data_IF_533500390383
#
_entry.id   IF_533500390383
#
_cell.length_a   1.000
_cell.length_b   1.000
_cell.length_c   1.000
_cell.angle_alpha   90.00
_cell.angle_beta   90.00
_cell.angle_gamma   90.00
#
_symmetry.space_group_name_H-M   'P 1'
#
loop_
_entity.id
_entity.type
_entity.pdbx_description
1 polymer ?
#
# COMPACT_ATOMS: atom_id res chain seq x y z
N UNK A 1 -29.91 49.75 -59.45
CA UNK A 1 -30.90 48.86 -60.34
C UNK A 1 -30.91 47.25 -60.08
N UNK A 2 -31.91 46.87 -59.80
CA UNK A 2 -32.50 45.12 -60.02
C UNK A 2 -31.59 44.20 -60.29
N UNK A 3 -31.24 43.03 -59.46
CA UNK A 3 -31.90 42.02 -59.24
C UNK A 3 -31.69 40.93 -59.00
N UNK A 4 -32.59 40.29 -58.08
CA UNK A 4 -33.28 39.34 -57.09
C UNK A 4 -32.20 37.93 -58.10
N UNK A 5 -31.91 36.70 -57.38
CA UNK A 5 -32.09 35.48 -57.83
C UNK A 5 -31.95 34.62 -56.38
N UNK A 6 -32.94 33.94 -56.20
CA UNK A 6 -32.80 33.07 -55.09
C UNK A 6 -32.66 31.87 -56.09
N UNK A 7 -32.59 30.76 -55.44
CA UNK A 7 -32.47 29.46 -55.04
C UNK A 7 -31.48 28.52 -54.43
N UNK A 8 -31.75 27.62 -53.46
CA UNK A 8 -32.60 26.82 -53.42
C UNK A 8 -31.57 25.47 -52.42
N UNK A 9 -32.39 24.88 -51.35
CA UNK A 9 -31.71 24.07 -50.41
C UNK A 9 -30.80 23.07 -50.72
N UNK A 10 -29.60 22.35 -50.07
CA UNK A 10 -29.78 20.91 -50.22
C UNK A 10 -28.67 20.58 -48.63
N UNK A 11 -30.00 19.87 -47.78
CA UNK A 11 -29.89 19.07 -46.79
C UNK A 11 -29.44 18.43 -46.77
N UNK A 12 -27.71 18.06 -46.24
CA UNK A 12 -27.25 16.97 -46.39
C UNK A 12 -26.58 16.83 -44.96
N UNK A 13 -27.41 15.83 -44.42
CA UNK A 13 -27.16 15.29 -43.08
C UNK A 13 -25.98 14.80 -42.64
N UNK A 14 -24.48 15.51 -42.64
CA UNK A 14 -23.88 14.67 -41.90
C UNK A 14 -23.47 14.07 -40.70
N UNK A 15 -23.92 13.10 -40.39
CA UNK A 15 -24.20 11.71 -39.35
C UNK A 15 -22.58 11.97 -38.11
N UNK A 16 -22.03 12.74 -37.62
CA UNK A 16 -20.90 13.02 -36.74
C UNK A 16 -20.89 11.78 -35.82
N UNK A 17 -20.25 10.53 -36.36
CA UNK A 17 -20.14 9.73 -35.20
C UNK A 17 -19.30 10.23 -34.00
N UNK A 18 -20.05 10.93 -33.31
CA UNK A 18 -19.26 11.55 -31.60
C UNK A 18 -18.37 9.81 -31.17
N UNK A 19 -17.54 9.07 -31.34
CA UNK A 19 -16.92 7.89 -30.50
C UNK A 19 -16.55 8.89 -29.31
N UNK A 20 -17.61 8.89 -28.43
CA UNK A 20 -16.88 8.71 -27.07
C UNK A 20 -16.10 7.84 -26.64
N UNK A 21 -15.01 8.68 -26.44
CA UNK A 21 -13.75 7.91 -25.51
C UNK A 21 -14.23 8.15 -24.13
N UNK A 22 -15.07 6.78 -24.23
CA UNK A 22 -15.33 6.64 -21.90
C UNK A 22 -13.53 6.46 -21.51
N UNK A 23 -13.43 7.69 -21.07
CA UNK A 23 -12.18 7.64 -20.42
C UNK A 23 -12.55 6.87 -18.96
N UNK A 24 -12.10 5.41 -18.91
CA UNK A 24 -12.65 4.82 -17.94
C UNK A 24 -11.10 5.24 -16.69
N UNK A 25 -12.50 5.64 -15.94
CA UNK A 25 -11.62 6.09 -14.62
C UNK A 25 -10.95 4.65 -13.65
N UNK A 26 -10.07 4.71 -14.05
CA UNK A 26 -9.42 3.45 -13.07
C UNK A 26 -9.36 3.41 -11.20
N UNK A 27 -10.57 3.76 -11.17
CA UNK A 27 -11.32 3.33 -9.73
C UNK A 27 -10.07 2.84 -8.60
N UNK A 28 -8.87 3.58 -8.17
CA UNK A 28 -8.12 2.95 -7.25
C UNK A 28 -8.54 2.20 -6.02
N UNK A 29 -8.98 0.88 -6.22
CA UNK A 29 -9.32 -0.01 -5.66
C UNK A 29 -9.38 0.32 -4.29
N UNK A 30 -10.17 0.60 -3.07
CA UNK A 30 -9.64 1.03 -1.59
C UNK A 30 -9.37 0.10 -1.41
N UNK A 31 -8.25 -0.60 -0.18
CA UNK A 31 -7.88 -1.50 0.66
C UNK A 31 -9.49 -1.67 2.00
N UNK A 32 -10.37 -0.74 1.98
CA UNK A 32 -11.21 -0.80 2.59
C UNK A 32 -11.82 -2.04 3.01
N UNK A 33 -12.30 -3.56 1.90
CA UNK A 33 -13.07 -4.13 2.25
C UNK A 33 -11.78 -5.37 2.54
N UNK A 34 -10.01 -5.24 2.67
CA UNK A 34 -9.40 -6.30 3.18
C UNK A 34 -9.67 -6.50 4.69
N UNK A 35 -10.38 -7.62 4.91
CA UNK A 35 -10.15 -8.31 6.39
C UNK A 35 -8.56 -8.63 7.13
N UNK A 36 -8.34 -7.93 8.08
CA UNK A 36 -7.32 -7.95 8.85
C UNK A 36 -6.99 -9.39 9.62
N UNK A 37 -6.16 -10.05 10.10
CA UNK A 37 -6.11 -11.49 10.79
C UNK A 37 -7.08 -10.99 12.40
N UNK A 38 -7.23 -12.26 12.63
CA UNK A 38 -8.42 -12.02 14.16
C UNK A 38 -7.05 -13.01 15.12
N UNK A 39 -7.91 -12.63 15.90
CA UNK A 39 -6.74 -13.14 17.38
C UNK A 39 -5.69 -12.57 17.43
N UNK A 40 -5.51 -11.44 16.63
CA UNK A 40 -3.84 -10.75 16.70
C UNK A 40 -3.67 -10.16 18.41
N UNK A 41 -2.49 -10.48 18.36
CA UNK A 41 -1.74 -10.57 20.11
C UNK A 41 -0.39 -9.42 19.43
N UNK A 42 -0.79 -8.05 20.13
CA UNK A 42 0.58 -7.21 19.65
C UNK A 42 1.84 -7.28 20.75
N UNK A 43 1.65 -8.29 21.58
CA UNK A 43 3.14 -8.39 22.30
C UNK A 43 3.89 -9.07 21.41
N UNK A 44 3.32 -9.84 21.01
CA UNK A 44 3.43 -10.76 19.87
C UNK A 44 4.54 -10.27 18.63
N UNK A 45 3.74 -9.13 18.39
CA UNK A 45 4.22 -8.31 16.91
C UNK A 45 5.30 -7.32 17.37
N UNK A 46 5.49 -6.59 18.57
CA UNK A 46 6.59 -5.89 18.75
C UNK A 46 7.60 -6.17 18.21
N UNK A 47 8.55 -5.29 18.70
CA UNK A 47 10.14 -5.85 18.59
C UNK A 47 10.25 -5.18 16.91
N UNK A 48 11.56 -5.80 15.85
CA UNK A 48 12.08 -5.62 15.15
C UNK A 48 11.35 -6.29 13.93
N UNK A 49 11.62 -6.01 12.85
CA UNK A 49 10.55 -6.73 11.40
C UNK A 49 11.74 -5.99 10.14
N UNK A 50 11.92 -7.08 9.50
CA UNK A 50 12.40 -6.59 8.02
C UNK A 50 11.67 -6.43 6.94
N UNK A 51 11.56 -5.60 6.33
CA UNK A 51 11.08 -5.68 5.19
C UNK A 51 11.77 -6.72 3.92
N UNK A 52 11.13 -7.25 3.18
CA UNK A 52 11.61 -7.98 2.55
C UNK A 52 11.00 -7.81 1.31
N UNK A 53 9.77 -7.11 1.04
CA UNK A 53 9.58 -6.59 -0.14
C UNK A 53 8.30 -5.21 -0.38
N UNK A 54 7.78 -4.03 -0.96
CA UNK A 54 7.17 -3.21 -0.86
C UNK A 54 6.79 -2.76 -2.29
N UNK A 55 5.52 -2.06 -2.44
CA UNK A 55 5.65 -1.17 -3.35
C UNK A 55 6.33 -0.01 -3.70
N UNK A 56 6.85 -0.15 -4.36
CA UNK A 56 7.84 1.50 -4.23
C UNK A 56 7.27 2.73 -4.29
N UNK A 57 7.51 3.65 -2.71
CA UNK A 57 6.93 5.12 -3.22
C UNK A 57 7.59 6.11 -2.48
N UNK A 58 7.28 7.07 -3.17
CA UNK A 58 8.36 8.62 -2.74
C UNK A 58 8.69 8.60 -1.41
N UNK A 59 8.59 7.53 -0.15
CA UNK A 59 9.02 7.89 0.82
C UNK A 59 10.49 6.77 1.31
N UNK A 60 9.47 5.80 0.55
CA UNK A 60 10.67 4.49 0.73
C UNK A 60 11.88 4.21 -0.36
N UNK A 61 11.42 5.26 -1.41
CA UNK A 61 12.22 4.75 -2.80
C UNK A 61 14.04 4.80 -2.24
N UNK A 62 14.79 4.08 -3.45
CA UNK A 62 16.39 4.13 -3.01
C UNK A 62 16.36 3.51 -1.77
N UNK A 63 15.57 3.06 -1.39
CA UNK A 63 16.23 2.19 0.11
C UNK A 63 16.45 0.96 0.54
N UNK A 64 17.18 0.62 0.94
CA UNK A 64 18.01 -0.73 1.27
C UNK A 64 17.97 -1.22 2.65
N UNK A 65 18.22 -2.08 3.33
CA UNK A 65 17.83 -2.17 4.49
C UNK A 65 17.36 -1.90 5.73
N UNK A 66 15.75 -2.11 5.05
CA UNK A 66 14.64 -1.29 5.56
C UNK A 66 14.31 -2.12 6.53
N UNK A 67 13.93 -1.67 7.82
CA UNK A 67 13.22 -2.53 8.88
C UNK A 67 12.26 -1.63 9.85
N UNK A 68 11.15 -1.76 9.90
CA UNK A 68 10.73 -1.12 11.23
C UNK A 68 10.48 -2.05 12.37
N UNK A 69 10.53 -0.74 13.16
CA UNK A 69 10.87 -1.81 14.88
C UNK A 69 9.42 -1.00 15.84
N UNK A 70 8.65 -2.01 16.19
CA UNK A 70 7.23 -1.42 17.31
C UNK A 70 7.89 -1.81 19.13
N UNK A 71 7.31 -0.81 19.37
CA UNK A 71 7.38 -0.64 20.64
C UNK A 71 6.13 -0.31 21.42
N UNK A 72 5.35 -0.42 22.58
CA UNK A 72 4.57 -0.15 23.09
C UNK A 72 4.46 1.37 24.41
N UNK A 73 3.53 2.15 23.98
CA UNK A 73 3.91 3.05 24.21
C UNK A 73 2.81 2.72 26.10
N UNK A 74 3.19 3.66 26.91
CA UNK A 74 2.63 3.66 28.27
C UNK A 74 0.52 3.87 27.98
N UNK A 75 0.15 4.71 27.15
CA UNK A 75 -0.91 5.25 26.77
C UNK A 75 -1.74 4.04 26.28
N UNK A 76 -1.27 2.97 25.48
CA UNK A 76 -1.25 1.82 24.82
C UNK A 76 -1.78 2.00 23.69
N UNK A 77 -0.66 3.43 23.06
CA UNK A 77 -0.51 3.13 21.30
C UNK A 77 0.81 3.00 21.35
N UNK A 78 1.19 1.97 20.25
CA UNK A 78 2.39 1.83 19.72
C UNK A 78 3.44 2.78 18.70
N UNK A 79 4.67 2.97 19.45
CA UNK A 79 5.58 3.76 18.74
C UNK A 79 6.14 2.54 17.71
N UNK A 80 6.01 3.49 16.42
CA UNK A 80 6.38 2.61 15.16
C UNK A 80 7.80 3.62 14.63
N UNK A 81 9.19 3.02 14.35
CA UNK A 81 10.40 3.90 14.22
C UNK A 81 11.21 2.75 12.96
N UNK A 82 10.74 3.62 11.87
CA UNK A 82 11.04 2.56 10.18
C UNK A 82 12.43 3.36 9.85
N UNK A 83 13.05 2.06 9.86
CA UNK A 83 14.99 2.89 9.36
C UNK A 83 15.07 1.92 8.35
N UNK A 84 16.44 2.73 7.77
CA UNK A 84 17.35 2.48 6.07
C UNK A 84 18.08 3.24 5.46
N UNK A 85 19.03 2.96 4.47
CA UNK A 85 19.65 2.89 3.98
C UNK A 85 19.11 4.07 2.48
N UNK A 86 19.82 4.72 2.55
CA UNK A 86 19.29 5.72 1.40
C UNK A 86 20.22 5.27 0.09
N UNK A 87 20.45 4.77 -0.53
CA UNK A 87 21.57 4.24 -1.49
C UNK A 87 22.14 5.41 -2.48
N UNK A 88 20.99 6.37 -3.16
CA UNK A 88 21.47 7.11 -3.41
C UNK A 88 21.93 8.67 -2.79
N UNK A 89 21.38 8.57 -2.14
CA UNK A 89 21.68 9.75 -1.19
C UNK A 89 22.78 9.20 -0.03
N UNK A 90 23.11 8.16 -0.29
CA UNK A 90 24.43 7.20 0.95
C UNK A 90 24.16 7.85 2.53
N UNK A 91 23.37 7.74 3.14
CA UNK A 91 22.75 8.05 4.11
C UNK A 91 21.72 7.38 5.47
N UNK A 92 21.98 7.29 6.41
CA UNK A 92 20.59 6.52 6.61
C UNK A 92 19.49 7.49 6.95
N UNK A 93 18.54 6.69 6.95
CA UNK A 93 17.31 7.37 7.17
C UNK A 93 16.38 6.99 8.35
N UNK A 94 15.38 7.54 8.95
CA UNK A 94 14.77 7.21 9.92
C UNK A 94 13.04 8.11 9.87
N UNK A 95 12.34 7.07 10.19
CA UNK A 95 10.79 8.32 10.85
C UNK A 95 10.36 7.28 11.68
N UNK A 96 9.81 8.34 12.68
CA UNK A 96 9.31 7.66 14.39
C UNK A 96 7.46 8.12 13.61
N UNK A 97 6.88 7.49 14.15
CA UNK A 97 5.34 7.41 14.43
C UNK A 97 4.75 7.04 15.04
N UNK A 98 3.32 6.90 14.99
CA UNK A 98 2.59 6.05 16.03
C UNK A 98 1.54 5.59 14.98
N UNK A 99 0.80 4.08 15.91
CA UNK A 99 0.08 3.60 15.40
C UNK A 99 -1.14 3.60 16.75
N UNK A 100 -2.45 3.46 16.50
CA UNK A 100 -3.53 3.00 17.10
C UNK A 100 -4.63 2.08 16.75
N UNK A 101 -5.06 0.97 18.03
CA UNK A 101 -5.92 0.06 16.88
C UNK A 101 -7.23 0.57 16.11
N UNK A 102 -7.89 0.48 15.29
CA UNK A 102 -8.75 1.03 14.01
C UNK A 102 -9.90 0.09 14.72
N UNK A 103 -10.42 0.28 15.93
CA UNK A 103 -11.47 -0.54 16.72
C UNK A 103 -10.85 -1.80 17.60
N UNK A 104 -11.53 -3.39 17.23
CA UNK A 104 -10.75 -4.13 18.40
C UNK A 104 -9.43 -4.32 18.41
N UNK A 105 -9.27 -4.50 18.91
CA UNK A 105 -7.55 -4.97 19.37
C UNK A 105 -6.84 -6.32 19.33
N UNK A 106 -7.85 -7.33 19.18
CA UNK A 106 -7.65 -8.52 18.85
C UNK A 106 -7.87 -8.68 17.17
N UNK A 107 -7.72 -7.75 16.58
CA UNK A 107 -7.39 -7.54 15.25
C UNK A 107 -6.51 -6.62 14.50
N UNK A 108 -5.79 -7.40 13.68
CA UNK A 108 -4.80 -6.78 12.74
C UNK A 108 -5.06 -5.48 12.27
N UNK A 109 -5.68 -4.83 12.84
CA UNK A 109 -6.11 -3.24 12.31
C UNK A 109 -6.19 -2.43 12.57
N UNK A 110 -4.97 -1.28 11.90
CA UNK A 110 -4.45 -0.13 13.21
C UNK A 110 -4.55 0.59 12.03
N UNK A 111 -4.23 1.96 12.60
CA UNK A 111 -3.87 3.01 12.19
C UNK A 111 -2.69 4.06 12.18
N UNK A 112 -1.84 4.22 11.63
CA UNK A 112 -0.54 4.45 11.62
C UNK A 112 -0.39 6.18 11.47
N UNK A 113 0.31 6.96 12.16
CA UNK A 113 0.73 8.28 11.58
C UNK A 113 2.53 8.66 11.66
N UNK A 114 2.90 9.52 10.73
CA UNK A 114 4.24 9.64 10.85
C UNK A 114 4.50 11.18 10.97
N UNK A 115 3.15 11.94 10.72
CA UNK A 115 2.87 13.05 10.49
C UNK A 115 1.25 13.64 11.08
N UNK A 116 1.33 13.81 12.68
CA UNK A 116 0.22 13.67 12.76
C UNK A 116 -0.72 15.18 12.71
N UNK A 117 -1.65 15.47 12.55
CA UNK A 117 -2.91 14.48 13.02
C UNK A 117 -3.05 13.05 11.60
N UNK A 118 -2.53 13.26 10.68
CA UNK A 118 -3.04 12.69 9.81
C UNK A 118 -2.59 10.97 9.58
N UNK A 119 -3.66 10.23 9.83
CA UNK A 119 -3.72 8.71 9.79
C UNK A 119 -3.89 7.81 9.00
N UNK A 120 -2.75 6.67 8.25
CA UNK A 120 -3.08 5.87 7.63
C UNK A 120 -3.42 4.47 7.94
N UNK A 121 -4.26 3.72 6.91
CA UNK A 121 -4.54 2.22 7.31
C UNK A 121 -3.30 1.17 7.28
N UNK A 122 -3.38 0.56 8.28
CA UNK A 122 -2.06 0.06 8.20
C UNK A 122 -3.54 -1.72 9.08
N UNK A 123 -3.11 -3.07 7.59
CA UNK A 123 -3.97 -3.71 7.87
C UNK A 123 -3.13 -5.16 7.67
N UNK A 124 -2.97 -5.57 8.90
CA UNK A 124 -1.90 -6.88 8.55
C UNK A 124 -3.25 -8.14 8.04
N UNK A 125 -2.87 -8.35 6.54
CA UNK A 125 -3.81 -9.20 6.35
C UNK A 125 -3.37 -10.70 5.97
N UNK A 126 -2.22 -11.03 6.37
CA UNK A 126 -1.64 -11.98 6.37
C UNK A 126 -0.40 -12.44 7.42
N UNK A 127 -0.74 -13.60 8.37
CA UNK A 127 0.33 -13.23 9.61
C UNK A 127 0.58 -14.82 9.83
N UNK A 128 1.79 -15.58 10.34
CA UNK A 128 1.82 -16.73 10.42
C UNK A 128 2.01 -17.07 11.88
N UNK A 129 1.77 -18.02 12.72
CA UNK A 129 1.51 -18.20 13.73
C UNK A 129 2.14 -18.34 14.94
N UNK A 130 3.64 -18.17 14.34
CA UNK A 130 4.86 -18.00 14.88
C UNK A 130 5.15 -16.05 15.27
N UNK A 131 4.53 -15.84 14.62
CA UNK A 131 4.80 -14.18 14.24
C UNK A 131 5.58 -14.37 13.53
N UNK A 132 6.22 -14.87 12.89
CA UNK A 132 7.90 -14.53 11.91
C UNK A 132 7.64 -13.78 10.53
N UNK A 133 6.44 -13.53 10.14
CA UNK A 133 5.72 -13.44 8.68
C UNK A 133 4.90 -12.63 8.72
N UNK A 134 5.12 -11.31 8.10
CA UNK A 134 3.73 -10.72 7.86
C UNK A 134 3.35 -9.92 6.37
N UNK A 135 1.89 -9.97 5.99
CA UNK A 135 1.88 -9.14 4.47
C UNK A 135 0.86 -7.96 5.20
N UNK A 136 1.04 -7.11 4.97
CA UNK A 136 0.73 -5.85 5.56
C UNK A 136 0.12 -4.54 4.57
N UNK A 137 -0.99 -4.61 4.47
CA UNK A 137 -1.47 -3.80 3.27
C UNK A 137 -2.02 -2.16 4.10
N UNK A 138 -1.64 -1.37 3.43
CA UNK A 138 -2.00 -0.08 3.29
C UNK A 138 -3.31 0.79 2.75
N UNK A 139 -3.97 1.45 3.26
CA UNK A 139 -4.98 2.77 2.71
C UNK A 139 -5.63 2.48 1.60
N UNK A 140 -4.76 2.32 0.40
CA UNK A 140 -4.56 1.55 -0.52
C UNK A 140 -4.11 0.72 -1.86
N UNK A 141 -4.32 0.30 -2.84
CA UNK A 141 -3.79 -1.04 -3.48
C UNK A 141 -1.98 -0.32 -4.12
N UNK A 142 -1.72 0.66 -3.52
CA UNK A 142 -0.52 0.76 -4.37
C UNK A 142 0.83 1.00 -2.87
N UNK A 143 -0.04 0.36 -1.41
CA UNK A 143 0.74 0.44 -0.54
C UNK A 143 0.33 -1.11 0.12
N UNK A 144 1.45 -2.01 0.09
CA UNK A 144 2.21 -3.09 0.85
C UNK A 144 3.25 -3.64 0.80
N UNK A 145 3.34 -4.28 2.00
CA UNK A 145 4.61 -4.64 2.71
C UNK A 145 4.53 -6.05 3.18
N UNK A 146 5.34 -6.89 2.70
CA UNK A 146 5.91 -8.56 3.37
C UNK A 146 7.26 -7.98 3.97
N UNK A 147 6.69 -8.68 5.52
CA UNK A 147 7.51 -8.26 6.67
C UNK A 147 8.23 -9.72 7.25
N UNK A 148 9.72 -9.46 7.85
CA UNK A 148 10.06 -11.03 8.29
C UNK A 148 10.64 -10.70 9.91
N UNK A 149 10.97 -11.45 10.52
CA UNK A 149 11.42 -11.55 11.74
C UNK A 149 13.21 -11.24 11.82
N UNK A 150 13.52 -12.10 9.91
CA UNK A 150 15.17 -12.22 9.78
C UNK A 150 14.87 -11.86 8.23
N UNK A 151 16.38 -11.21 7.85
CA UNK A 151 16.60 -10.86 6.66
C UNK A 151 16.12 -11.71 5.60
N UNK A 152 16.09 -12.79 5.63
CA UNK A 152 15.44 -13.52 4.56
C UNK A 152 14.04 -13.97 4.37
N UNK A 153 12.99 -14.66 3.68
CA UNK A 153 12.01 -15.21 3.90
C UNK A 153 11.65 -16.71 3.19
N UNK A 154 11.27 -17.79 3.65
CA UNK A 154 11.25 -18.92 3.08
C UNK A 154 10.53 -18.88 2.03
N UNK A 155 10.71 -19.31 0.68
CA UNK A 155 9.70 -19.16 -0.60
C UNK A 155 8.45 -19.49 -1.05
N UNK A 156 8.54 -20.98 -0.01
CA UNK A 156 6.92 -21.12 0.09
C UNK A 156 5.73 -19.95 0.70
N UNK A 157 6.56 -19.54 2.01
CA UNK A 157 5.93 -18.40 2.61
C UNK A 157 5.96 -17.48 1.41
N UNK A 158 6.38 -16.93 0.90
CA UNK A 158 7.03 -15.89 -0.23
C UNK A 158 6.05 -15.83 -1.07
N UNK A 159 5.61 -16.90 -1.75
CA UNK A 159 5.10 -17.06 -3.09
C UNK A 159 3.31 -17.58 -2.11
N UNK A 160 3.35 -18.27 -1.01
CA UNK A 160 1.94 -17.88 -0.24
C UNK A 160 1.08 -16.49 -0.42
N UNK A 161 2.25 -15.70 0.22
CA UNK A 161 1.91 -14.36 0.13
C UNK A 161 1.44 -13.11 -0.84
N UNK A 162 2.22 -13.97 -1.91
CA UNK A 162 2.20 -12.84 -2.99
C UNK A 162 0.90 -13.61 -3.72
N UNK A 163 0.14 -14.60 -3.42
CA UNK A 163 -1.06 -15.25 -4.09
C UNK A 163 -2.18 -14.59 -3.14
N UNK A 164 -1.96 -14.30 -2.09
CA UNK A 164 -3.28 -13.42 -0.53
C UNK A 164 -2.96 -12.18 -1.74
N UNK A 165 -2.05 -11.87 -1.42
CA UNK A 165 -2.01 -10.30 -2.51
C UNK A 165 -2.89 -10.05 -3.76
N UNK A 166 -2.38 -11.46 -4.82
CA UNK A 166 -3.48 -11.09 -5.68
C UNK A 166 -4.40 -11.53 -5.78
N UNK A 167 -4.82 -12.41 -4.94
CA UNK A 167 -6.55 -12.80 -4.45
C UNK A 167 -7.16 -11.10 -3.59
N UNK A 168 -6.45 -10.61 -3.06
CA UNK A 168 -6.54 -9.36 -2.35
C UNK A 168 -6.67 -8.16 -3.46
N UNK A 169 -6.76 -8.86 -5.05
CA UNK A 169 -6.53 -7.73 -5.81
C UNK A 169 -5.65 -6.73 -6.07
N UNK A 170 -4.45 -7.24 -5.80
CA UNK A 170 -3.18 -5.95 -5.66
C UNK A 170 -2.80 -6.77 -7.28
N UNK A 171 -2.18 -5.50 -8.42
CA UNK A 171 -1.02 -5.61 -8.99
C UNK A 171 0.14 -5.58 -8.91
N UNK A 172 1.14 -6.76 -8.66
CA UNK A 172 2.58 -6.77 -8.11
C UNK A 172 3.41 -6.41 -9.45
N UNK A 173 2.90 -6.07 -10.61
CA UNK A 173 3.52 -5.64 -11.61
C UNK A 173 5.04 -4.50 -11.11
N UNK A 174 4.91 -3.85 -10.18
CA UNK A 174 5.08 -2.68 -9.58
C UNK A 174 6.17 -2.64 -8.15
N UNK A 175 5.96 -4.60 -7.81
CA UNK A 175 6.60 -4.91 -6.31
C UNK A 175 7.90 -5.00 -6.50
N UNK A 176 8.53 -4.29 -5.54
CA UNK A 176 10.06 -4.54 -5.48
C UNK A 176 10.65 -5.08 -4.37
N UNK A 177 11.35 -6.05 -4.26
CA UNK A 177 11.97 -7.14 -3.33
C UNK A 177 12.98 -6.00 -2.67
N UNK A 178 13.19 -5.79 -1.18
CA UNK A 178 14.19 -5.12 -0.40
C UNK A 178 15.04 -5.58 -0.13
N UNK A 179 16.87 -4.62 -0.66
CA UNK A 179 17.98 -5.38 -0.33
C UNK A 179 18.30 -5.49 1.17
N UNK A 180 18.43 -6.60 1.91
CA UNK A 180 18.91 -7.12 3.30
C UNK A 180 20.20 -7.64 3.18
N UNK A 181 21.05 -6.99 3.36
CA UNK A 181 22.74 -7.14 3.32
C UNK A 181 22.80 -7.34 4.97
#
# INVERSE_FOLDING_TARGET
MKSRIRKIFSLVAALSCIAGLSAQSVSQKSSANLEPVKNFDVERYLGKWYEIGRFDFKWEKNLKNVTAEYSLNKNGTVKVVNSGYDYAAQKEKQSVGKAKFAGNKNAGSLKVSFFGPFYSDYKIIALDKEYNYALVAGANKNLLWILSRTKTIPSDVKESYIQTAQKAGYDLSGFVWTVQE
#
